data_IF_442850824409
#
_entry.id   IF_442850824409
#
_cell.length_a   1.000
_cell.length_b   1.000
_cell.length_c   1.000
_cell.angle_alpha   90.00
_cell.angle_beta   90.00
_cell.angle_gamma   90.00
#
_symmetry.space_group_name_H-M   'P 1'
#
loop_
_entity.id
_entity.type
_entity.pdbx_description
1 polymer ?
#
# COMPACT_ATOMS: atom_id res chain seq x y z
N UNK A 1 52.20 61.69 -16.17
CA UNK A 1 51.86 62.65 -15.20
C UNK A 1 50.58 61.91 -14.88
N UNK A 2 50.50 62.40 -13.23
CA UNK A 2 49.58 61.82 -12.32
C UNK A 2 49.72 60.58 -11.37
N UNK A 3 50.41 60.56 -10.19
CA UNK A 3 50.03 60.18 -8.97
C UNK A 3 49.06 60.18 -8.44
N UNK A 4 48.79 59.92 -7.39
CA UNK A 4 49.50 59.57 -6.00
C UNK A 4 48.89 57.88 -5.68
N UNK A 5 49.82 57.12 -5.21
CA UNK A 5 50.41 57.05 -3.38
C UNK A 5 49.31 56.54 -2.37
N UNK A 6 50.49 55.90 -2.12
CA UNK A 6 50.13 55.19 -0.20
C UNK A 6 48.96 54.84 -0.04
N UNK A 7 48.94 53.35 0.34
CA UNK A 7 48.83 53.61 2.05
C UNK A 7 49.94 52.15 2.75
N UNK A 8 50.35 52.20 3.37
CA UNK A 8 50.86 51.08 4.13
C UNK A 8 50.07 49.57 4.74
N UNK A 9 50.76 48.40 5.04
CA UNK A 9 50.86 48.07 6.47
C UNK A 9 51.31 46.48 6.21
N UNK A 10 52.59 46.23 6.27
CA UNK A 10 53.37 45.90 7.55
C UNK A 10 52.69 44.39 8.42
N UNK A 11 52.81 43.07 7.57
CA UNK A 11 53.89 41.68 8.51
C UNK A 11 52.56 40.87 9.15
N UNK A 12 52.94 39.90 9.77
CA UNK A 12 53.57 38.30 9.41
C UNK A 12 52.37 37.10 8.85
N UNK A 13 53.55 36.00 8.88
CA UNK A 13 53.68 34.82 9.23
C UNK A 13 52.92 34.40 10.53
N UNK A 14 52.11 33.54 10.36
CA UNK A 14 51.91 32.45 11.42
C UNK A 14 50.85 31.58 10.71
N UNK A 15 51.94 30.13 10.72
CA UNK A 15 51.36 28.91 10.78
C UNK A 15 50.25 28.27 11.46
N UNK A 16 48.82 27.40 11.22
CA UNK A 16 48.26 26.66 11.41
C UNK A 16 48.15 25.21 10.62
N UNK A 17 49.49 24.45 11.33
CA UNK A 17 48.98 23.34 11.39
C UNK A 17 48.15 22.05 10.06
N UNK A 18 48.90 21.32 9.78
CA UNK A 18 48.42 20.13 9.14
C UNK A 18 47.80 18.99 10.30
N UNK A 19 46.40 18.20 10.36
CA UNK A 19 45.83 17.24 10.93
C UNK A 19 45.41 16.46 9.23
N UNK A 20 46.38 15.44 9.12
CA UNK A 20 45.84 14.68 8.14
C UNK A 20 45.63 13.30 9.18
N UNK A 21 43.94 13.44 8.69
CA UNK A 21 43.76 11.72 9.00
C UNK A 21 42.68 11.45 8.16
N UNK A 22 43.68 10.83 6.84
CA UNK A 22 42.78 9.75 5.93
C UNK A 22 41.79 8.86 6.89
N UNK A 23 40.33 9.21 6.42
CA UNK A 23 39.12 7.95 6.44
C UNK A 23 38.79 7.53 5.06
N UNK A 24 39.07 6.40 4.25
CA UNK A 24 38.78 5.90 3.39
C UNK A 24 37.15 6.40 2.85
N UNK A 25 36.93 6.44 1.65
CA UNK A 25 35.70 6.75 1.19
C UNK A 25 35.48 5.36 0.70
N UNK A 26 34.88 4.67 1.48
CA UNK A 26 33.99 3.25 1.19
C UNK A 26 32.71 3.71 0.05
N UNK A 27 32.66 3.82 -0.61
CA UNK A 27 31.77 3.73 -1.79
C UNK A 27 30.66 2.41 -1.39
N UNK A 28 30.12 2.19 -0.47
CA UNK A 28 28.88 1.29 -0.59
C UNK A 28 27.94 1.50 -1.25
N UNK A 29 27.23 0.55 -1.46
CA UNK A 29 26.30 0.58 -3.03
C UNK A 29 24.96 1.60 -2.37
N UNK A 30 24.58 2.31 -2.65
CA UNK A 30 22.70 2.84 -1.48
C UNK A 30 22.10 2.12 -2.63
N UNK A 31 21.52 0.81 -2.51
CA UNK A 31 20.83 -0.38 -2.52
C UNK A 31 20.07 0.46 -1.45
N UNK A 32 19.13 1.49 -1.18
CA UNK A 32 17.88 1.47 -0.97
C UNK A 32 17.22 -0.24 -0.41
N UNK A 33 17.24 -0.89 0.05
CA UNK A 33 16.16 -2.11 0.77
C UNK A 33 15.12 -1.44 0.38
N UNK A 34 13.78 -1.92 -0.39
CA UNK A 34 12.64 -1.74 -0.24
C UNK A 34 12.54 -1.31 0.90
N UNK A 35 11.98 -0.11 1.49
CA UNK A 35 11.73 0.68 3.24
C UNK A 35 10.21 -0.30 3.23
N UNK A 36 10.39 -1.38 4.17
CA UNK A 36 9.47 -2.13 4.77
C UNK A 36 8.77 -1.37 5.37
N UNK A 37 7.54 -0.60 4.56
CA UNK A 37 6.38 0.04 5.34
C UNK A 37 6.48 -0.80 6.85
N UNK A 38 6.52 -0.42 7.79
CA UNK A 38 6.09 -0.58 9.12
C UNK A 38 4.92 -0.58 9.35
N UNK A 39 3.56 -1.59 8.81
CA UNK A 39 2.36 -1.28 8.86
C UNK A 39 1.99 -1.22 10.44
N UNK A 40 2.04 0.27 10.66
CA UNK A 40 1.46 0.41 12.18
C UNK A 40 0.38 -0.11 12.69
N UNK A 41 0.34 -0.94 13.67
CA UNK A 41 -1.17 -2.20 13.66
C UNK A 41 -1.94 -1.25 14.09
N UNK A 42 -2.91 -0.77 13.29
CA UNK A 42 -4.25 0.57 13.22
C UNK A 42 -5.14 -0.98 14.38
N UNK A 43 -5.29 -0.36 15.24
CA UNK A 43 -5.97 -1.11 15.94
C UNK A 43 -7.31 -1.96 15.36
N UNK A 44 -8.09 -2.50 15.16
CA UNK A 44 -9.21 -2.79 14.41
C UNK A 44 -10.39 -2.19 14.91
N UNK A 45 -10.87 -1.59 13.89
CA UNK A 45 -12.07 -0.97 13.81
C UNK A 45 -13.20 -1.05 15.14
N UNK A 46 -14.10 -0.74 15.93
CA UNK A 46 -14.68 -0.98 16.96
C UNK A 46 -16.28 -0.09 16.77
N UNK A 47 -15.71 1.02 15.80
CA UNK A 47 -17.22 1.83 15.12
C UNK A 47 -17.35 2.01 13.63
N UNK A 48 -18.33 1.76 12.90
CA UNK A 48 -18.59 1.42 11.77
C UNK A 48 -17.75 2.87 10.84
N UNK A 49 -18.19 3.92 11.55
CA UNK A 49 -16.97 5.40 11.17
C UNK A 49 -15.94 5.03 10.69
N UNK A 50 -14.79 4.53 12.27
CA UNK A 50 -13.75 3.90 11.66
C UNK A 50 -13.33 3.20 10.45
N UNK A 51 -14.24 2.23 10.52
CA UNK A 51 -13.68 1.32 9.13
C UNK A 51 -13.18 2.23 8.20
N UNK A 52 -13.44 3.01 7.36
CA UNK A 52 -13.35 3.74 5.99
C UNK A 52 -11.94 4.15 6.13
N UNK A 53 -11.50 5.08 7.19
CA UNK A 53 -10.17 5.35 7.75
C UNK A 53 -8.79 4.19 8.06
N UNK A 54 -9.17 3.22 8.23
CA UNK A 54 -8.72 1.70 8.75
C UNK A 54 -8.56 1.05 7.13
N UNK A 55 -9.37 0.90 6.82
CA UNK A 55 -9.37 0.23 5.32
C UNK A 55 -8.38 0.48 4.32
N UNK A 56 -8.41 2.23 4.22
CA UNK A 56 -7.58 3.23 3.27
C UNK A 56 -5.95 3.36 3.64
N UNK A 57 -5.81 2.80 5.54
CA UNK A 57 -5.07 2.61 5.36
C UNK A 57 -3.80 1.31 5.32
N UNK A 58 -4.42 0.83 4.58
CA UNK A 58 -3.80 -0.44 4.16
C UNK A 58 -3.91 -0.38 2.72
N UNK A 59 -4.28 0.72 1.86
CA UNK A 59 -4.22 1.15 0.51
C UNK A 59 -2.96 1.94 -0.05
N UNK A 60 -2.36 2.64 -1.15
CA UNK A 60 -1.67 3.40 -1.45
C UNK A 60 -2.44 4.75 -0.66
N UNK A 61 -1.69 5.91 -0.95
CA UNK A 61 -2.21 6.74 -0.33
C UNK A 61 -2.91 7.68 -1.34
N UNK A 62 -2.66 7.47 -2.33
CA UNK A 62 -3.88 8.30 -3.17
C UNK A 62 -5.52 7.11 -3.89
N UNK A 63 -5.37 6.58 -2.87
CA UNK A 63 -6.95 5.57 -2.34
C UNK A 63 -7.55 6.44 -1.52
N UNK A 64 -6.77 7.13 -0.54
CA UNK A 64 -7.95 8.14 0.00
C UNK A 64 -8.98 8.43 -0.60
N UNK A 65 -10.17 8.44 0.46
CA UNK A 65 -11.48 8.69 -0.24
C UNK A 65 -12.20 7.75 -1.21
N UNK A 66 -11.36 7.06 -1.74
CA UNK A 66 -11.75 5.89 -2.91
C UNK A 66 -12.61 4.38 -2.06
N UNK A 67 -12.94 4.55 -0.71
CA UNK A 67 -13.40 3.47 0.26
C UNK A 67 -14.99 3.75 0.12
N UNK A 68 -16.12 2.86 -0.12
CA UNK A 68 -17.09 3.38 0.21
C UNK A 68 -17.63 1.72 0.87
N UNK A 69 -18.33 2.37 1.54
CA UNK A 69 -19.17 1.36 2.43
C UNK A 69 -20.62 1.39 2.19
N UNK A 70 -21.22 0.35 1.86
CA UNK A 70 -22.56 0.50 1.81
C UNK A 70 -23.41 -0.98 2.43
N UNK A 71 -24.75 -0.98 2.57
CA UNK A 71 -25.35 -2.00 3.98
C UNK A 71 -26.61 -2.29 2.86
N UNK A 72 -26.33 -3.74 2.87
CA UNK A 72 -27.25 -4.30 1.89
C UNK A 72 -28.84 -4.68 2.78
N UNK A 73 -29.59 -5.38 1.92
CA UNK A 73 -31.08 -5.18 2.47
C UNK A 73 -31.11 -6.40 4.02
N UNK A 74 -30.13 -7.18 3.72
CA UNK A 74 -30.05 -8.02 4.66
C UNK A 74 -29.67 -7.30 6.11
N UNK A 75 -29.11 -5.95 6.19
CA UNK A 75 -28.40 -5.76 7.10
C UNK A 75 -26.85 -5.81 7.51
N UNK A 76 -26.28 -6.79 6.34
CA UNK A 76 -24.68 -6.76 6.02
C UNK A 76 -24.27 -5.59 5.50
N UNK A 77 -22.78 -5.20 5.90
CA UNK A 77 -21.78 -4.94 5.20
C UNK A 77 -21.21 -4.89 3.71
N UNK A 78 -21.49 -4.17 2.67
CA UNK A 78 -20.25 -4.43 1.41
C UNK A 78 -19.10 -3.47 1.37
N UNK A 79 -18.10 -3.60 1.40
CA UNK A 79 -16.84 -2.34 1.23
C UNK A 79 -16.47 -2.78 0.21
N UNK A 80 -16.02 -1.27 -0.67
CA UNK A 80 -15.53 -0.88 -2.21
C UNK A 80 -14.46 -0.24 -1.82
N UNK A 81 -12.92 -1.18 -2.81
CA UNK A 81 -11.95 0.05 -3.24
C UNK A 81 -11.75 0.18 -4.53
N UNK A 82 -11.81 1.74 -5.06
CA UNK A 82 -11.25 1.90 -6.44
C UNK A 82 -9.93 2.66 -6.25
N UNK A 83 -9.09 1.74 -6.61
CA UNK A 83 -7.56 2.67 -6.39
C UNK A 83 -6.81 2.79 -7.83
N UNK A 84 -7.33 4.35 -8.28
CA UNK A 84 -6.41 4.80 -9.37
C UNK A 84 -4.90 4.65 -9.12
N UNK A 85 -3.92 4.00 -10.01
CA UNK A 85 -2.01 3.84 -9.64
C UNK A 85 -2.02 5.12 -10.30
N UNK A 86 -1.01 6.07 -9.96
CA UNK A 86 -0.65 7.08 -10.09
C UNK A 86 0.49 6.52 -11.80
N UNK A 87 0.59 5.90 -12.00
CA UNK A 87 1.80 5.16 -13.19
C UNK A 87 0.76 4.43 -14.04
N UNK A 88 1.43 4.63 -15.33
CA UNK A 88 0.53 3.66 -16.54
C UNK A 88 0.90 2.38 -16.48
N UNK A 89 2.04 2.15 -15.79
CA UNK A 89 2.31 0.27 -14.94
C UNK A 89 2.24 0.70 -13.77
N UNK A 90 1.72 0.13 -13.28
CA UNK A 90 2.07 -0.49 -11.44
C UNK A 90 3.04 -1.55 -11.51
N UNK A 91 3.37 -2.02 -10.79
CA UNK A 91 4.41 -2.99 -10.24
C UNK A 91 3.35 -4.11 -9.88
N UNK A 92 2.97 -4.94 -10.43
CA UNK A 92 2.07 -6.43 -10.22
C UNK A 92 2.56 -6.78 -8.83
N UNK A 93 2.87 -7.03 -8.34
CA UNK A 93 3.59 -7.32 -6.97
C UNK A 93 2.66 -6.70 -6.53
N UNK A 94 3.06 -5.15 -6.09
CA UNK A 94 2.43 -4.25 -5.34
C UNK A 94 0.92 -4.19 -5.55
N UNK A 95 0.27 -4.28 -6.81
CA UNK A 95 -1.55 -4.31 -7.00
C UNK A 95 -1.92 -5.58 -6.23
N UNK A 96 -0.84 -6.44 -6.25
CA UNK A 96 -1.49 -7.80 -5.55
C UNK A 96 -1.55 -7.85 -4.10
N UNK A 97 -0.49 -7.51 -3.44
CA UNK A 97 -0.28 -6.92 -2.30
C UNK A 97 -1.40 -5.72 -1.83
N UNK A 98 -1.49 -4.72 -2.67
CA UNK A 98 -3.07 -4.06 -2.17
C UNK A 98 -4.15 -4.88 -1.92
N UNK A 99 -4.67 -5.78 -2.94
CA UNK A 99 -5.64 -6.25 -3.07
C UNK A 99 -6.16 -7.27 -1.94
N UNK A 100 -5.06 -8.22 -1.76
CA UNK A 100 -4.91 -8.87 -0.35
C UNK A 100 -5.28 -8.23 0.74
N UNK A 101 -4.41 -7.37 1.13
CA UNK A 101 -4.16 -6.49 2.29
C UNK A 101 -5.75 -5.53 3.02
N UNK A 102 -6.32 -5.34 1.72
CA UNK A 102 -7.75 -4.84 1.70
C UNK A 102 -8.42 -5.47 2.37
N UNK A 103 -8.48 -6.62 1.52
CA UNK A 103 -9.68 -8.01 1.71
C UNK A 103 -9.77 -8.41 3.14
N UNK A 104 -7.81 -8.92 3.15
CA UNK A 104 -7.76 -9.30 5.04
C UNK A 104 -7.97 -8.70 5.92
N UNK A 105 -7.96 -6.73 5.57
CA UNK A 105 -8.06 -6.16 6.60
C UNK A 105 -9.59 -5.89 6.60
N UNK A 106 -10.55 -5.91 5.63
CA UNK A 106 -12.16 -5.69 5.34
C UNK A 106 -12.62 -6.81 6.36
N UNK A 107 -12.15 -8.50 6.34
CA UNK A 107 -13.09 -9.48 6.90
C UNK A 107 -11.98 -9.62 8.38
N UNK A 108 -10.91 -9.01 9.00
CA UNK A 108 -10.81 -9.02 10.13
C UNK A 108 -11.58 -8.40 10.96
N UNK A 109 -11.98 -7.68 10.69
CA UNK A 109 -12.99 -7.02 11.88
C UNK A 109 -14.17 -8.04 12.31
N UNK A 110 -14.66 -7.23 13.26
CA UNK A 110 -16.15 -8.01 13.87
C UNK A 110 -17.06 -7.22 13.27
N UNK A 111 -17.11 -6.55 12.10
CA UNK A 111 -18.28 -6.38 11.38
C UNK A 111 -19.04 -7.04 10.16
N UNK A 112 -20.14 -7.26 10.31
CA UNK A 112 -20.72 -8.25 9.79
C UNK A 112 -20.52 -8.08 8.33
N UNK A 113 -19.78 -8.26 7.54
CA UNK A 113 -19.07 -7.85 6.10
C UNK A 113 -19.58 -9.12 5.14
N UNK A 114 -20.26 -9.15 4.39
CA UNK A 114 -20.90 -9.45 3.28
C UNK A 114 -19.90 -10.10 2.30
N UNK A 115 -19.43 -8.84 1.72
CA UNK A 115 -18.62 -8.93 0.59
C UNK A 115 -17.34 -7.75 0.47
N UNK A 116 -16.32 -8.09 0.48
CA UNK A 116 -15.08 -7.18 0.13
C UNK A 116 -14.68 -7.01 -1.69
N UNK A 117 -14.88 -6.06 -1.95
CA UNK A 117 -14.61 -5.56 -3.63
C UNK A 117 -13.19 -4.46 -3.55
N UNK A 118 -12.59 -4.79 -4.28
CA UNK A 118 -11.05 -3.56 -4.55
C UNK A 118 -10.92 -3.84 -6.50
N UNK A 119 -10.86 -2.65 -7.26
CA UNK A 119 -10.48 -2.67 -8.35
C UNK A 119 -9.18 -1.71 -8.24
N UNK A 120 -8.01 -2.27 -9.02
CA UNK A 120 -7.32 -1.05 -8.95
C UNK A 120 -7.31 -0.79 -10.21
N UNK A 121 -6.87 0.56 -10.83
CA UNK A 121 -6.89 0.92 -11.83
C UNK A 121 -5.75 1.39 -12.51
N UNK A 122 -4.99 1.50 -13.72
CA UNK A 122 -3.60 1.79 -14.51
C UNK A 122 -3.87 3.75 -14.45
N UNK A 123 -2.82 4.47 -14.77
CA UNK A 123 -3.55 5.71 -14.47
C UNK A 123 -4.31 6.58 -15.71
N UNK A 124 -4.08 5.58 -16.80
CA UNK A 124 -5.26 5.61 -17.79
C UNK A 124 -6.65 5.48 -18.11
N UNK A 125 -6.95 4.89 -16.56
CA UNK A 125 -8.34 3.88 -16.33
C UNK A 125 -8.53 3.16 -16.89
N UNK A 126 -7.46 2.29 -17.41
CA UNK A 126 -7.87 0.75 -17.41
C UNK A 126 -7.63 -0.75 -16.59
N UNK A 127 -8.88 -0.77 -16.17
CA UNK A 127 -8.38 -2.16 -15.35
C UNK A 127 -6.62 -2.59 -15.03
N UNK A 128 -5.91 -2.68 -14.28
CA UNK A 128 -5.24 -3.73 -13.47
C UNK A 128 -5.87 -4.60 -13.01
N UNK A 129 -6.67 -4.53 -12.27
CA UNK A 129 -6.83 -5.55 -11.05
C UNK A 129 -8.50 -5.48 -10.38
N UNK A 130 -9.43 -6.55 -10.36
CA UNK A 130 -10.27 -6.44 -9.55
C UNK A 130 -10.48 -7.76 -8.70
N UNK A 131 -10.52 -7.68 -7.52
CA UNK A 131 -10.71 -9.03 -6.42
C UNK A 131 -11.90 -8.48 -5.90
N UNK A 132 -13.17 -9.58 -5.76
CA UNK A 132 -14.54 -9.28 -5.11
C UNK A 132 -15.11 -10.55 -4.18
N UNK A 133 -14.10 -10.92 -2.88
CA UNK A 133 -14.58 -11.82 -1.68
C UNK A 133 -15.81 -11.59 -0.90
N UNK A 134 -16.88 -12.73 -1.19
CA UNK A 134 -17.95 -13.20 -0.72
C UNK A 134 -17.78 -13.75 0.30
N UNK A 135 -18.57 -13.47 1.62
CA UNK A 135 -18.60 -14.37 3.22
C UNK A 135 -19.60 -15.89 2.57
N UNK A 136 -20.06 -15.94 1.71
CA UNK A 136 -21.38 -17.25 1.50
C UNK A 136 -20.51 -17.97 0.48
N UNK A 137 -19.19 -17.90 -0.16
CA UNK A 137 -18.71 -19.20 -0.53
C UNK A 137 -18.45 -20.59 -0.03
N UNK A 138 -19.19 -21.03 -0.46
CA UNK A 138 -19.00 -22.22 0.41
C UNK A 138 -17.06 -22.98 0.57
N UNK A 139 -16.61 -21.82 -0.58
CA UNK A 139 -14.69 -22.24 0.02
C UNK A 139 -14.33 -20.83 0.95
N UNK A 140 -15.15 -20.02 1.58
CA UNK A 140 -14.77 -19.37 2.11
C UNK A 140 -13.70 -19.92 3.28
N UNK A 141 -12.65 -19.22 3.62
CA UNK A 141 -11.45 -19.87 4.24
C UNK A 141 -11.73 -19.79 5.66
N UNK A 142 -11.87 -20.56 6.76
CA UNK A 142 -12.41 -20.14 8.53
C UNK A 142 -11.89 -18.72 8.60
N UNK A 143 -12.63 -18.45 9.68
CA UNK A 143 -12.78 -17.05 10.20
C UNK A 143 -11.22 -16.65 10.83
N UNK A 144 -10.68 -17.78 11.28
CA UNK A 144 -9.22 -17.68 11.98
C UNK A 144 -8.66 -17.47 10.93
N UNK A 145 -8.29 -17.72 9.68
CA UNK A 145 -7.14 -17.21 8.73
C UNK A 145 -7.72 -15.71 8.26
N UNK A 146 -8.51 -15.33 8.88
CA UNK A 146 -8.77 -13.77 7.85
C UNK A 146 -8.10 -12.27 9.11
N UNK A 147 -8.33 -13.30 10.51
CA UNK A 147 -8.22 -12.76 11.80
C UNK A 147 -7.03 -12.51 12.30
N UNK A 148 -5.49 -13.94 11.96
CA UNK A 148 -4.25 -13.98 11.53
C UNK A 148 -3.73 -13.25 10.80
N UNK A 149 -4.44 -12.94 9.18
CA UNK A 149 -3.81 -12.10 8.38
C UNK A 149 -2.65 -13.29 8.03
N UNK A 150 -2.28 -14.34 8.33
CA UNK A 150 -0.86 -15.15 8.26
C UNK A 150 -0.61 -15.54 6.49
N UNK A 151 -1.34 -15.85 5.61
CA UNK A 151 -1.48 -16.05 3.94
C UNK A 151 -0.84 -15.20 3.62
N UNK A 152 0.34 -16.05 2.74
CA UNK A 152 0.85 -14.90 1.72
C UNK A 152 -0.01 -14.50 0.52
N UNK A 153 0.84 -13.16 -0.50
CA UNK A 153 0.29 -13.11 -1.40
C UNK A 153 -0.39 -13.98 -2.39
N UNK A 154 0.79 -15.23 -2.32
CA UNK A 154 1.09 -16.15 -4.04
C UNK A 154 -0.22 -16.67 -3.63
N UNK A 155 -0.55 -17.15 -1.74
CA UNK A 155 -1.36 -18.71 -1.26
C UNK A 155 -2.38 -17.62 -1.57
N UNK A 156 -2.79 -16.73 -1.10
CA UNK A 156 -4.06 -15.72 -1.52
C UNK A 156 -4.62 -15.80 -2.41
N UNK A 157 -3.93 -15.56 -3.94
CA UNK A 157 -4.41 -15.24 -5.03
C UNK A 157 -4.58 -16.90 -5.84
N UNK A 158 -3.61 -18.03 -5.37
CA UNK A 158 -4.05 -19.85 -5.68
C UNK A 158 -5.07 -19.86 -4.98
N UNK A 159 -5.39 -19.65 -3.79
CA UNK A 159 -6.56 -20.38 -3.00
C UNK A 159 -8.01 -19.31 -3.61
N UNK A 160 -8.01 -18.05 -4.28
CA UNK A 160 -8.67 -17.56 -4.97
C UNK A 160 -9.03 -18.24 -6.11
N UNK A 161 -7.98 -18.62 -7.23
CA UNK A 161 -8.12 -19.62 -8.12
C UNK A 161 -8.93 -20.76 -8.02
N UNK A 162 -8.66 -21.32 -6.73
CA UNK A 162 -9.39 -22.81 -6.16
C UNK A 162 -10.52 -22.51 -5.79
N UNK A 163 -10.99 -21.32 -5.27
CA UNK A 163 -12.06 -21.34 -4.93
C UNK A 163 -13.14 -20.03 -5.47
N UNK A 164 -13.09 -20.20 -6.57
CA UNK A 164 -13.73 -19.71 -8.12
C UNK A 164 -15.46 -20.80 -8.16
N UNK A 165 -16.22 -20.32 -7.94
CA UNK A 165 -17.55 -20.82 -8.31
C UNK A 165 -18.29 -20.21 -9.39
N UNK A 166 -18.56 -21.16 -10.10
CA UNK A 166 -19.27 -21.22 -11.50
C UNK A 166 -20.38 -20.26 -11.63
N UNK A 167 -20.70 -19.83 -10.91
CA UNK A 167 -22.44 -19.37 -10.16
C UNK A 167 -22.37 -17.81 -10.19
N UNK A 168 -21.14 -17.10 -10.43
CA UNK A 168 -20.28 -15.65 -10.37
C UNK A 168 -21.28 -14.83 -11.22
N UNK A 169 -22.57 -14.16 -11.49
CA UNK A 169 -22.91 -13.08 -11.81
C UNK A 169 -22.01 -12.36 -11.98
N UNK A 170 -21.34 -11.49 -13.02
CA UNK A 170 -20.19 -10.28 -12.82
C UNK A 170 -20.26 -8.99 -12.32
N UNK A 171 -21.92 -9.25 -11.81
CA UNK A 171 -22.42 -7.89 -10.54
C UNK A 171 -21.86 -8.19 -9.21
N UNK A 172 -21.35 -9.54 -8.90
CA UNK A 172 -20.84 -10.29 -7.52
C UNK A 172 -19.70 -10.80 -7.30
N UNK A 173 -18.62 -10.74 -8.32
CA UNK A 173 -17.46 -11.75 -8.47
C UNK A 173 -16.37 -11.33 -9.08
N UNK A 174 -15.28 -11.70 -8.19
CA UNK A 174 -14.02 -11.54 -8.76
C UNK A 174 -13.58 -11.44 -10.45
N UNK A 175 -13.14 -10.93 -11.25
CA UNK A 175 -13.14 -10.57 -11.83
C UNK A 175 -10.87 -10.36 -11.66
N UNK A 176 -10.37 -11.50 -11.71
CA UNK A 176 -9.02 -10.90 -12.30
C UNK A 176 -8.46 -11.38 -13.51
N UNK A 177 -8.22 -10.15 -14.22
CA UNK A 177 -7.54 -9.54 -15.53
C UNK A 177 -6.16 -9.57 -15.42
N UNK A 178 -5.70 -10.43 -16.10
CA UNK A 178 -4.27 -10.79 -15.96
C UNK A 178 -4.02 -9.91 -17.27
#
# INVERSE_FOLDING_TARGET
>A
MNHPKTLTKKLPLLTITILLLTTLFITGCNTKAPQSSTITPLEIPQEINELTPYLESHLPPEAQGNVNIGTKANGMYGTVAVVPLQKEKGNQEQIRQYARDFIFATYRTDFPIDVAAITVLHANGEQALTVIVGKNTEHFLDEEVWKENTMTTDDFFQWLTESRTSHDDPAQSIVLTE
#
